data_IF_540177977459
#
_entry.id   IF_540177977459
#
_cell.length_a   1.000
_cell.length_b   1.000
_cell.length_c   1.000
_cell.angle_alpha   90.00
_cell.angle_beta   90.00
_cell.angle_gamma   90.00
#
_symmetry.space_group_name_H-M   'P 1'
#
loop_
_entity.id
_entity.type
_entity.pdbx_description
1 polymer ?
#
# COMPACT_ATOMS: atom_id res chain seq x y z
N UNK A 1 -8.92 0.24 18.84
CA UNK A 1 -9.96 0.46 17.67
C UNK A 1 -11.22 0.34 17.53
N UNK A 2 -12.16 1.50 18.30
CA UNK A 2 -14.01 1.76 18.19
C UNK A 2 -14.07 1.05 17.29
N UNK A 3 -14.61 0.11 16.57
CA UNK A 3 -15.51 -0.70 15.70
C UNK A 3 -16.89 0.44 15.68
N UNK A 4 -17.57 1.25 15.17
CA UNK A 4 -18.62 2.22 14.75
C UNK A 4 -19.37 0.76 14.79
N UNK A 5 -19.40 0.07 13.77
CA UNK A 5 -20.20 -0.63 13.49
C UNK A 5 -20.61 -1.95 14.69
N UNK A 6 -21.52 -2.47 14.88
CA UNK A 6 -22.26 -3.58 15.81
C UNK A 6 -21.57 -4.86 15.15
N UNK A 7 -20.63 -5.73 15.99
CA UNK A 7 -20.22 -7.10 15.42
C UNK A 7 -22.09 -7.79 15.14
N UNK A 8 -22.14 -8.35 13.94
CA UNK A 8 -22.97 -8.86 13.39
C UNK A 8 -23.77 -10.02 14.40
N UNK A 9 -24.69 -10.75 14.25
CA UNK A 9 -25.23 -11.82 15.07
C UNK A 9 -24.47 -12.86 14.86
N UNK A 10 -24.55 -13.14 13.67
CA UNK A 10 -23.43 -14.72 13.37
C UNK A 10 -22.61 -14.88 13.47
N UNK A 11 -21.41 -13.75 13.92
CA UNK A 11 -20.25 -14.25 14.74
C UNK A 11 -20.53 -14.67 16.08
N UNK A 12 -21.22 -14.77 16.53
CA UNK A 12 -21.41 -15.41 17.94
C UNK A 12 -21.59 -16.42 17.63
N UNK A 13 -22.21 -17.34 16.67
CA UNK A 13 -22.68 -18.60 16.44
C UNK A 13 -21.71 -19.54 16.05
N UNK A 14 -20.41 -18.63 15.24
CA UNK A 14 -19.19 -19.08 14.65
C UNK A 14 -18.26 -19.27 15.77
N UNK A 15 -18.08 -18.53 16.77
CA UNK A 15 -17.22 -18.11 17.98
C UNK A 15 -16.87 -19.39 19.06
N UNK A 16 -17.87 -20.12 18.66
CA UNK A 16 -17.92 -21.10 19.84
C UNK A 16 -17.41 -22.36 19.40
N UNK A 17 -16.70 -22.76 18.03
CA UNK A 17 -15.93 -23.50 17.03
C UNK A 17 -14.47 -23.71 17.06
N UNK A 18 -14.20 -24.55 17.23
CA UNK A 18 -12.00 -24.76 17.55
C UNK A 18 -11.80 -24.15 16.77
N UNK A 19 -12.29 -24.10 15.53
CA UNK A 19 -11.05 -23.97 14.11
C UNK A 19 -11.07 -21.73 14.02
N UNK A 20 -11.88 -21.54 14.76
CA UNK A 20 -11.96 -20.28 14.87
C UNK A 20 -10.85 -19.33 14.67
N UNK A 21 -10.57 -19.58 16.21
CA UNK A 21 -9.03 -18.93 16.76
C UNK A 21 -8.01 -19.13 15.53
N UNK A 22 -8.17 -20.21 14.68
CA UNK A 22 -6.73 -20.59 14.15
C UNK A 22 -6.99 -20.34 12.54
N UNK A 23 -8.13 -20.05 11.98
CA UNK A 23 -9.03 -19.55 11.36
C UNK A 23 -8.43 -18.11 11.17
N UNK A 24 -8.91 -17.39 11.76
CA UNK A 24 -8.70 -15.76 12.29
C UNK A 24 -7.55 -15.58 12.67
N UNK A 25 -6.03 -15.95 13.03
CA UNK A 25 -5.08 -16.07 13.09
C UNK A 25 -4.32 -15.97 11.73
N UNK A 26 -4.84 -17.07 11.09
CA UNK A 26 -4.32 -16.77 9.76
C UNK A 26 -4.90 -15.82 9.11
N UNK A 27 -6.43 -15.85 8.76
CA UNK A 27 -6.59 -14.53 7.98
C UNK A 27 -5.70 -13.02 8.39
N UNK A 28 -5.51 -12.94 9.70
CA UNK A 28 -5.06 -11.39 10.09
C UNK A 28 -3.77 -11.50 9.51
N UNK A 29 -3.12 -13.15 10.01
CA UNK A 29 -1.90 -12.90 9.00
C UNK A 29 -1.55 -12.97 7.66
N UNK A 30 -2.03 -13.30 6.90
CA UNK A 30 -2.45 -13.25 5.29
C UNK A 30 -2.49 -11.52 5.28
N UNK A 31 -3.58 -10.79 5.90
CA UNK A 31 -3.72 -9.23 5.45
C UNK A 31 -2.55 -8.66 6.10
N UNK A 32 -2.10 -8.62 7.30
CA UNK A 32 -0.33 -8.13 7.81
C UNK A 32 0.77 -8.21 6.86
N UNK A 33 0.59 -9.85 5.78
CA UNK A 33 1.64 -9.76 4.81
C UNK A 33 0.94 -8.67 3.93
N UNK A 34 -0.41 -8.43 3.44
CA UNK A 34 -1.01 -7.96 2.31
C UNK A 34 -0.66 -6.89 2.67
N UNK A 35 -0.70 -5.53 3.66
CA UNK A 35 -0.92 -4.26 4.32
C UNK A 35 0.78 -3.99 4.00
N UNK A 36 2.01 -5.09 4.46
CA UNK A 36 2.97 -5.24 4.18
C UNK A 36 3.80 -4.84 2.94
N UNK A 37 2.88 -5.46 1.97
CA UNK A 37 3.41 -5.13 0.34
C UNK A 37 2.91 -4.32 -0.30
N UNK A 38 1.26 -3.27 0.39
CA UNK A 38 1.13 -2.41 -0.57
C UNK A 38 1.99 -1.10 -0.06
N UNK A 39 2.06 -1.47 1.55
CA UNK A 39 3.22 -0.27 1.77
C UNK A 39 4.26 -0.22 1.21
N UNK A 40 5.01 -1.50 1.06
CA UNK A 40 6.34 -1.27 0.27
C UNK A 40 6.29 -0.92 -1.23
N UNK A 41 5.14 -1.16 -1.94
CA UNK A 41 5.07 -0.55 -3.24
C UNK A 41 4.81 1.18 -2.96
N UNK A 42 3.81 1.61 -2.34
CA UNK A 42 3.83 3.26 -1.95
C UNK A 42 5.11 3.46 -1.89
N UNK A 43 5.96 3.13 -1.08
CA UNK A 43 6.62 3.65 -0.62
C UNK A 43 8.33 3.70 -1.60
N UNK A 44 7.95 2.99 -3.02
CA UNK A 44 8.94 2.49 -3.94
C UNK A 44 7.76 3.72 -4.88
N UNK A 45 6.55 3.87 -4.89
CA UNK A 45 6.29 4.52 -6.09
C UNK A 45 6.91 6.69 -5.26
N UNK A 46 6.33 6.44 -4.07
CA UNK A 46 6.60 7.86 -3.81
C UNK A 46 8.36 8.43 -3.86
N UNK A 47 9.18 7.39 -3.70
CA UNK A 47 10.26 7.34 -3.46
C UNK A 47 10.65 7.99 -5.24
N UNK A 48 10.07 7.45 -6.10
CA UNK A 48 10.25 7.42 -7.50
C UNK A 48 10.00 8.98 -7.96
N UNK A 49 8.21 9.01 -7.32
CA UNK A 49 8.44 10.41 -7.57
C UNK A 49 9.27 11.62 -6.64
N UNK A 50 9.19 11.39 -5.56
CA UNK A 50 10.01 12.33 -4.76
C UNK A 50 11.52 12.68 -5.61
N UNK A 51 12.45 11.40 -6.48
CA UNK A 51 13.35 11.57 -6.86
C UNK A 51 13.28 12.46 -8.41
N UNK A 52 12.04 11.83 -9.03
CA UNK A 52 11.85 13.12 -9.98
C UNK A 52 11.75 14.19 -9.60
N UNK A 53 10.61 14.57 -9.14
CA UNK A 53 10.39 16.17 -8.72
C UNK A 53 12.03 16.81 -8.42
N UNK A 54 12.92 16.29 -7.27
CA UNK A 54 13.86 16.47 -6.76
C UNK A 54 15.38 16.85 -8.19
N UNK A 55 14.92 15.70 -9.46
CA UNK A 55 15.65 16.34 -10.68
C UNK A 55 15.33 17.37 -11.28
N UNK A 56 13.53 17.15 -11.31
CA UNK A 56 13.43 18.55 -12.34
C UNK A 56 13.55 20.03 -11.55
N UNK A 57 13.51 20.02 -10.50
CA UNK A 57 13.56 21.22 -9.37
C UNK A 57 14.95 21.30 -9.64
N UNK A 58 16.04 20.58 -10.11
CA UNK A 58 17.76 20.93 -10.54
C UNK A 58 17.51 21.02 -11.72
N UNK A 59 16.78 21.58 -12.88
CA UNK A 59 16.69 21.64 -14.23
C UNK A 59 17.57 20.57 -14.93
N UNK A 60 17.21 19.06 -14.74
CA UNK A 60 17.30 18.01 -15.70
C UNK A 60 16.42 18.07 -16.59
N UNK A 61 16.85 17.52 -17.61
CA UNK A 61 15.65 17.07 -18.48
C UNK A 61 15.15 16.17 -18.42
N UNK A 62 13.97 16.17 -18.91
CA UNK A 62 12.91 15.06 -18.65
C UNK A 62 13.01 13.74 -19.32
N UNK A 63 13.24 13.48 -19.98
CA UNK A 63 13.89 12.73 -20.73
C UNK A 63 14.89 11.58 -20.56
N UNK A 64 15.59 12.33 -19.40
CA UNK A 64 16.45 11.46 -18.30
C UNK A 64 15.86 11.22 -17.11
N UNK A 65 15.27 11.96 -16.89
CA UNK A 65 14.48 11.74 -15.46
C UNK A 65 13.36 10.41 -15.61
N UNK A 66 12.76 10.45 -17.05
CA UNK A 66 11.87 9.60 -17.43
C UNK A 66 13.32 8.37 -17.61
N UNK A 67 13.91 7.86 -18.19
CA UNK A 67 14.63 6.84 -18.05
C UNK A 67 14.98 6.87 -16.70
N UNK A 68 15.54 7.40 -15.76
CA UNK A 68 16.05 7.16 -14.54
C UNK A 68 15.10 6.39 -13.27
N UNK A 69 13.85 6.99 -13.38
CA UNK A 69 13.13 7.35 -12.54
C UNK A 69 11.36 5.99 -12.92
N UNK A 70 11.57 5.93 -14.18
CA UNK A 70 10.83 4.80 -15.16
C UNK A 70 9.06 5.63 -14.84
N UNK A 71 9.23 6.62 -15.00
CA UNK A 71 8.15 7.97 -15.06
C UNK A 71 7.78 7.69 -16.63
N UNK A 72 6.65 7.97 -16.81
CA UNK A 72 6.21 8.91 -17.92
C UNK A 72 6.33 10.47 -17.89
N UNK A 73 6.55 10.75 -18.97
CA UNK A 73 6.93 12.26 -19.33
C UNK A 73 5.49 13.22 -18.56
N UNK A 74 4.69 12.26 -18.92
CA UNK A 74 3.27 13.18 -18.59
C UNK A 74 3.63 13.42 -17.09
N UNK A 75 3.89 11.77 -16.35
CA UNK A 75 3.45 12.28 -14.97
C UNK A 75 4.80 12.81 -14.10
N UNK A 76 5.94 13.12 -14.92
CA UNK A 76 7.07 13.89 -14.84
C UNK A 76 6.70 15.25 -14.55
N UNK A 77 6.23 15.68 -15.96
CA UNK A 77 5.43 17.18 -16.08
C UNK A 77 4.61 17.67 -15.03
N UNK A 78 3.35 16.57 -14.90
CA UNK A 78 2.27 16.97 -13.43
C UNK A 78 2.97 16.91 -12.00
N UNK A 79 4.00 16.47 -11.56
CA UNK A 79 5.16 16.47 -10.76
C UNK A 79 5.37 17.57 -10.12
#
# INVERSE_FOLDING_TARGET
>A
AHFEDPVPQWVDEIRTLKEVPTMLATAIKKKEQEWFKEGLMEGRIEERRETARRMKARGIELDIIAEVTGLSREEIEEL
#
